data_IF_815574423158
#
_entry.id   IF_815574423158
#
_cell.length_a   1.000
_cell.length_b   1.000
_cell.length_c   1.000
_cell.angle_alpha   90.00
_cell.angle_beta   90.00
_cell.angle_gamma   90.00
#
_symmetry.space_group_name_H-M   'P 1'
#
loop_
_entity.id
_entity.type
_entity.pdbx_description
1 polymer ?
#
# COMPACT_ATOMS: atom_id res chain seq x y z
N UNK A 1 -13.50 22.72 6.53
CA UNK A 1 -13.30 20.79 5.73
C UNK A 1 -11.50 21.09 5.57
N UNK A 2 -11.11 20.69 6.44
CA UNK A 2 -9.56 19.62 5.93
C UNK A 2 -9.33 18.34 5.74
N UNK A 3 -8.73 18.50 4.35
CA UNK A 3 -8.99 17.08 3.45
C UNK A 3 -7.63 16.76 3.41
N UNK A 4 -6.61 16.07 4.37
CA UNK A 4 -5.52 15.66 4.24
C UNK A 4 -5.04 14.53 3.03
N UNK A 5 -4.75 14.54 1.57
CA UNK A 5 -4.32 13.52 0.99
C UNK A 5 -3.58 12.93 1.28
N UNK A 6 -3.95 11.26 1.25
CA UNK A 6 -2.66 9.94 1.06
C UNK A 6 -1.76 10.43 0.45
N UNK A 7 -0.68 9.94 1.07
CA UNK A 7 0.55 9.92 0.17
C UNK A 7 0.85 9.87 -1.16
N UNK A 8 1.31 10.36 -1.94
CA UNK A 8 1.59 10.41 -3.49
C UNK A 8 0.54 11.45 -4.07
N UNK A 9 -0.71 11.07 -3.56
CA UNK A 9 -1.97 11.90 -3.93
C UNK A 9 -1.31 13.51 -4.21
N UNK A 10 -1.89 14.30 -5.22
CA UNK A 10 -1.68 15.50 -4.78
C UNK A 10 -3.16 16.33 -4.27
N UNK A 11 -3.53 17.48 -4.92
CA UNK A 11 -4.53 18.18 -4.22
C UNK A 11 -5.93 17.21 -4.96
N UNK A 12 -6.63 16.65 -3.34
CA UNK A 12 -7.70 15.93 -3.27
C UNK A 12 -9.09 17.04 -3.00
N UNK A 13 -10.29 16.56 -3.63
CA UNK A 13 -11.65 17.41 -3.37
C UNK A 13 -12.21 16.40 -3.13
N UNK A 14 -13.50 16.64 -2.41
CA UNK A 14 -14.68 15.61 -2.50
C UNK A 14 -15.40 15.46 -4.24
N UNK A 15 -15.74 14.17 -4.19
CA UNK A 15 -16.36 14.03 -5.34
C UNK A 15 -17.89 13.77 -5.58
N UNK A 16 -18.65 14.81 -6.61
CA UNK A 16 -19.52 14.75 -6.63
C UNK A 16 -20.48 14.37 -7.43
N UNK A 17 -21.56 13.89 -7.66
CA UNK A 17 -22.22 12.98 -8.50
C UNK A 17 -22.49 13.59 -9.54
N UNK A 18 -22.61 14.86 -9.96
CA UNK A 18 -22.71 15.65 -10.64
C UNK A 18 -21.90 15.83 -12.19
N UNK A 19 -20.53 15.84 -11.40
CA UNK A 19 -19.14 15.59 -11.98
C UNK A 19 -18.09 14.75 -12.77
N UNK A 20 -17.81 14.89 -14.23
CA UNK A 20 -17.42 14.02 -14.74
C UNK A 20 -15.96 13.75 -14.77
N UNK A 21 -15.20 12.72 -14.57
CA UNK A 21 -13.56 12.19 -14.64
C UNK A 21 -13.04 11.94 -15.79
N UNK A 22 -11.90 12.35 -16.15
CA UNK A 22 -10.98 11.63 -17.02
C UNK A 22 -10.07 10.89 -16.58
N UNK A 23 -10.51 9.23 -16.28
CA UNK A 23 -9.90 8.31 -16.20
C UNK A 23 -8.36 8.38 -16.90
N UNK A 24 -7.49 8.07 -15.79
CA UNK A 24 -5.84 7.50 -16.52
C UNK A 24 -6.24 6.41 -17.37
N UNK A 25 -5.64 6.24 -18.45
CA UNK A 25 -5.80 4.88 -19.55
C UNK A 25 -5.27 4.06 -18.73
N UNK A 26 -5.87 2.63 -19.34
CA UNK A 26 -5.43 1.25 -18.97
C UNK A 26 -3.77 1.87 -19.16
N UNK A 27 -3.01 1.20 -17.54
CA UNK A 27 -1.89 0.75 -17.68
C UNK A 27 -1.21 1.94 -17.70
N UNK A 28 -1.48 3.32 -17.17
CA UNK A 28 -0.79 4.65 -17.14
C UNK A 28 -0.96 4.93 -15.53
N UNK A 29 0.01 5.03 -14.97
CA UNK A 29 0.69 4.51 -13.66
C UNK A 29 0.67 6.38 -13.14
N UNK A 30 0.04 6.76 -11.95
CA UNK A 30 0.32 7.34 -10.83
C UNK A 30 1.75 8.44 -10.71
N UNK A 31 2.29 9.52 -11.33
CA UNK A 31 3.39 10.17 -10.82
C UNK A 31 4.64 9.44 -9.85
N UNK A 32 3.54 9.95 -8.83
CA UNK A 32 4.32 9.52 -7.67
C UNK A 32 5.13 8.01 -7.54
N UNK A 33 4.68 6.95 -8.25
CA UNK A 33 4.73 5.54 -8.00
C UNK A 33 6.47 5.61 -8.91
N UNK A 34 6.87 6.78 -10.10
CA UNK A 34 8.19 6.55 -10.78
C UNK A 34 9.30 6.82 -9.47
N UNK A 35 9.11 7.59 -8.60
CA UNK A 35 10.40 7.45 -7.73
C UNK A 35 9.37 6.95 -6.09
N UNK A 36 8.65 6.29 -6.03
CA UNK A 36 8.26 5.19 -4.44
C UNK A 36 8.82 3.98 -4.69
N UNK A 37 9.55 4.37 -3.18
CA UNK A 37 9.85 3.22 -3.12
C UNK A 37 9.68 1.70 -2.08
N UNK A 38 8.79 2.29 -1.59
CA UNK A 38 7.48 1.53 -0.70
C UNK A 38 6.20 1.95 -0.98
N UNK A 39 5.05 1.01 -1.33
CA UNK A 39 3.86 1.23 -1.25
C UNK A 39 2.39 0.82 0.09
N UNK A 40 1.95 0.93 0.36
CA UNK A 40 1.14 0.64 1.67
C UNK A 40 0.72 -0.39 0.97
N UNK A 41 0.48 -1.81 2.13
CA UNK A 41 -0.49 -2.79 2.03
C UNK A 41 -1.50 -3.05 2.38
N UNK A 42 -2.28 -3.44 2.16
CA UNK A 42 -3.75 -3.49 3.26
C UNK A 42 -3.87 -5.43 3.81
N UNK A 43 -4.60 -5.59 4.79
CA UNK A 43 -4.53 -6.78 5.51
C UNK A 43 -5.34 -8.15 4.51
N UNK A 44 -5.88 -7.69 3.43
CA UNK A 44 -6.36 -8.90 2.34
C UNK A 44 -5.49 -9.03 1.65
N UNK A 45 -4.41 -8.21 1.34
CA UNK A 45 -3.64 -7.99 0.09
C UNK A 45 -2.36 -9.05 0.64
N UNK A 46 -1.85 -9.58 1.62
CA UNK A 46 -1.11 -10.09 2.23
C UNK A 46 -0.56 -11.59 1.36
N UNK A 47 -1.38 -12.57 1.26
CA UNK A 47 -1.18 -13.66 0.30
C UNK A 47 -0.97 -13.15 -1.13
N UNK A 48 -1.52 -12.15 -1.44
CA UNK A 48 -1.31 -12.33 -2.95
C UNK A 48 0.17 -11.65 -3.31
N UNK A 49 0.58 -10.50 -2.36
CA UNK A 49 1.31 -9.92 -2.28
C UNK A 49 2.47 -9.78 -1.69
N UNK A 50 3.19 -11.40 -0.76
CA UNK A 50 3.96 -11.78 -0.70
C UNK A 50 4.79 -12.58 -1.82
N UNK A 51 4.24 -12.74 -2.65
CA UNK A 51 4.94 -13.71 -4.02
C UNK A 51 5.44 -12.71 -4.89
N UNK A 52 5.50 -11.43 -4.86
CA UNK A 52 6.08 -10.67 -5.21
C UNK A 52 7.23 -9.69 -4.80
N UNK A 53 7.06 -9.29 -3.32
CA UNK A 53 6.88 -8.32 -2.60
C UNK A 53 7.58 -8.81 -1.02
N UNK A 54 9.18 -8.02 -0.86
CA UNK A 54 8.94 -8.00 0.58
C UNK A 54 8.28 -7.39 1.27
N UNK A 55 6.92 -7.86 2.29
CA UNK A 55 6.23 -6.60 2.99
C UNK A 55 6.96 -7.12 4.39
N UNK A 56 7.23 -5.50 4.91
CA UNK A 56 7.70 -4.55 5.59
C UNK A 56 6.94 -3.92 6.65
N UNK A 57 7.19 -3.82 8.02
CA UNK A 57 6.44 -3.01 8.86
C UNK A 57 7.21 -1.43 8.51
N UNK A 58 6.69 0.11 8.41
CA UNK A 58 6.93 1.07 8.77
C UNK A 58 6.42 1.68 9.66
N UNK A 59 6.84 2.65 10.46
CA UNK A 59 6.86 3.72 12.03
C UNK A 59 7.37 4.68 11.52
N UNK A 60 6.05 5.85 11.81
CA UNK A 60 6.02 7.53 12.00
C UNK A 60 6.44 8.14 12.99
N UNK A 61 6.20 6.96 14.03
CA UNK A 61 5.97 7.63 15.84
C UNK A 61 6.93 7.34 16.74
N UNK A 62 8.57 6.80 16.20
CA UNK A 62 8.84 5.77 16.82
C UNK A 62 8.47 4.91 17.20
N UNK A 63 7.48 3.83 16.33
CA UNK A 63 7.45 2.21 16.48
C UNK A 63 6.10 2.43 17.51
N UNK A 64 5.92 3.16 18.05
CA UNK A 64 4.20 3.13 18.92
C UNK A 64 2.88 2.61 17.34
N UNK A 65 3.08 3.29 16.58
CA UNK A 65 2.00 2.94 15.50
C UNK A 65 2.91 2.04 14.38
N UNK A 66 2.52 1.35 13.26
CA UNK A 66 2.79 0.19 12.29
C UNK A 66 2.10 0.45 11.16
N UNK A 67 2.62 0.46 9.92
CA UNK A 67 1.49 0.62 8.74
C UNK A 67 2.50 -0.46 7.85
N UNK A 68 2.26 -1.19 6.97
CA UNK A 68 2.79 -2.48 6.52
C UNK A 68 3.19 -1.88 5.09
N UNK A 69 3.80 -2.15 4.43
CA UNK A 69 4.62 -1.53 2.90
C UNK A 69 4.89 -3.12 2.34
N UNK A 70 4.59 -2.90 0.79
CA UNK A 70 5.46 -3.29 -0.47
C UNK A 70 6.91 -2.28 -0.35
N UNK A 71 7.86 -3.40 -0.79
CA UNK A 71 8.87 -2.80 -0.63
C UNK A 71 9.44 -3.02 -2.45
N UNK A 72 9.39 -2.19 -2.88
CA UNK A 72 9.33 -1.84 -4.53
C UNK A 72 11.03 -1.49 -5.09
N UNK A 73 11.84 -0.77 -3.86
CA UNK A 73 13.09 -0.54 -4.36
C UNK A 73 14.40 -0.69 -3.34
N UNK A 74 15.58 -0.96 -3.70
CA UNK A 74 16.64 -1.15 -2.84
C UNK A 74 17.41 0.20 -2.32
N UNK A 75 16.70 1.41 -3.30
CA UNK A 75 17.61 2.89 -2.94
C UNK A 75 16.37 3.49 -2.38
N UNK A 76 16.73 4.83 -1.78
CA UNK A 76 15.43 6.20 -2.20
C UNK A 76 15.62 6.42 -3.60
N UNK A 77 13.96 7.09 -3.57
CA UNK A 77 13.35 7.37 -4.62
C UNK A 77 13.39 6.37 -6.01
N UNK A 78 13.14 5.15 -5.72
CA UNK A 78 13.64 3.69 -6.52
C UNK A 78 12.42 2.92 -6.68
N UNK A 79 11.71 2.93 -7.92
CA UNK A 79 10.74 1.48 -8.24
C UNK A 79 11.66 0.84 -9.41
N UNK A 80 11.64 -0.48 -9.03
CA UNK A 80 12.65 -1.19 -9.56
C UNK A 80 11.31 -2.31 -10.41
N UNK A 81 10.06 -2.53 -10.30
CA UNK A 81 8.88 -2.32 -10.94
C UNK A 81 7.90 -2.22 -11.91
N UNK A 82 8.78 -1.06 -11.96
CA UNK A 82 8.39 -0.01 -13.40
C UNK A 82 9.14 -0.53 -14.55
N UNK A 83 9.04 -0.89 -15.85
CA UNK A 83 9.64 -1.09 -17.16
C UNK A 83 9.29 -0.41 -18.01
N UNK A 84 9.75 0.58 -18.87
CA UNK A 84 9.16 1.34 -20.22
C UNK A 84 8.11 1.71 -19.64
N UNK A 85 8.41 2.69 -18.30
CA UNK A 85 6.77 3.35 -18.08
C UNK A 85 5.69 2.51 -17.66
N UNK A 86 5.81 1.33 -17.65
CA UNK A 86 4.51 0.63 -17.29
C UNK A 86 4.76 -0.81 -16.07
N UNK A 87 3.58 -0.75 -15.13
CA UNK A 87 3.83 -1.72 -14.41
C UNK A 87 4.20 -2.98 -14.56
N UNK A 88 5.35 -3.85 -14.45
CA UNK A 88 5.36 -5.38 -14.79
C UNK A 88 4.31 -6.16 -15.19
N UNK A 89 3.22 -6.64 -15.55
CA UNK A 89 2.44 -7.06 -15.88
C UNK A 89 2.09 -8.66 -15.49
N UNK A 90 2.99 -9.00 -14.80
CA UNK A 90 3.57 -10.58 -14.35
C UNK A 90 3.54 -10.09 -12.27
N UNK A 91 3.46 -8.52 -12.02
CA UNK A 91 3.36 -8.71 -10.64
C UNK A 91 2.06 -8.09 -10.58
N UNK A 92 1.65 -8.06 -9.06
CA UNK A 92 0.30 -7.80 -8.65
C UNK A 92 0.52 -6.04 -8.45
N UNK A 93 -0.28 -5.85 -8.67
CA UNK A 93 -0.81 -3.70 -8.39
C UNK A 93 -1.42 -3.61 -6.96
N UNK A 94 -0.42 -3.10 -6.32
CA UNK A 94 -1.44 -2.89 -4.98
C UNK A 94 -2.54 -1.69 -4.64
N UNK A 95 -3.58 -2.09 -4.22
CA UNK A 95 -5.22 -1.73 -3.89
C UNK A 95 -4.43 -0.05 -3.53
N UNK A 96 -3.64 0.12 -3.01
CA UNK A 96 -3.35 1.61 -2.99
C UNK A 96 -3.11 2.11 -4.22
N UNK A 97 -2.63 1.58 -5.10
CA UNK A 97 -2.31 2.26 -6.59
C UNK A 97 -3.38 2.26 -7.55
N UNK A 98 -3.77 1.04 -7.04
CA UNK A 98 -5.41 0.68 -8.14
C UNK A 98 -6.34 1.26 -8.06
N UNK A 99 -6.70 2.14 -7.09
CA UNK A 99 -8.13 3.18 -6.64
C UNK A 99 -7.17 4.38 -7.31
N UNK A 100 -6.31 4.38 -7.50
CA UNK A 100 -6.40 5.97 -8.34
C UNK A 100 -7.13 6.12 -9.38
N UNK A 101 -7.66 7.74 -9.44
CA UNK A 101 -7.10 8.53 -9.06
C UNK A 101 -7.83 9.15 -7.62
N UNK A 102 -9.13 7.77 -7.42
CA UNK A 102 -9.69 8.14 -5.87
C UNK A 102 -9.27 7.59 -4.40
N UNK A 103 -9.94 8.33 -3.51
CA UNK A 103 -9.46 7.99 -2.27
C UNK A 103 -10.22 7.68 -1.24
N UNK A 104 -10.64 7.18 -0.47
CA UNK A 104 -11.50 7.65 0.68
C UNK A 104 -10.60 8.96 1.88
N UNK A 105 -11.42 9.63 2.32
CA UNK A 105 -10.83 10.74 3.19
C UNK A 105 -11.40 10.40 4.46
N UNK A 106 -10.97 10.47 5.77
CA UNK A 106 -11.74 11.25 6.92
C UNK A 106 -12.11 12.43 6.77
N UNK A 107 -13.37 12.81 7.26
CA UNK A 107 -14.30 14.27 7.12
C UNK A 107 -13.46 14.74 9.01
N UNK A 108 -13.04 16.10 8.87
CA UNK A 108 -12.85 16.22 10.67
C UNK A 108 -14.11 17.86 10.46
N UNK A 109 -14.95 17.36 11.07
CA UNK A 109 -15.99 19.25 11.49
C UNK A 109 -15.76 19.22 12.56
N UNK A 110 -15.35 20.30 13.35
CA UNK A 110 -15.33 21.36 14.21
C UNK A 110 -14.50 20.59 15.28
N UNK A 111 -13.58 19.94 14.59
CA UNK A 111 -11.87 18.69 15.36
C UNK A 111 -12.99 17.70 15.75
N UNK A 112 -14.13 16.89 15.42
CA UNK A 112 -14.81 15.57 15.57
C UNK A 112 -14.78 15.12 14.11
N UNK A 113 -13.88 14.03 14.09
CA UNK A 113 -13.94 12.73 13.07
C UNK A 113 -15.47 12.57 12.98
N UNK A 114 -16.02 12.89 11.67
CA UNK A 114 -17.24 11.85 11.29
C UNK A 114 -17.17 10.61 11.23
N UNK A 115 -18.33 10.21 10.93
CA UNK A 115 -18.51 8.41 10.95
C UNK A 115 -18.28 8.08 9.62
N UNK A 116 -18.73 9.05 8.33
CA UNK A 116 -18.89 8.95 7.00
C UNK A 116 -17.41 9.73 6.68
N UNK A 117 -16.99 8.22 5.37
CA UNK A 117 -15.84 8.62 4.61
C UNK A 117 -16.50 9.29 3.52
N UNK A 118 -15.96 10.63 3.00
CA UNK A 118 -16.01 10.72 1.49
C UNK A 118 -14.96 9.94 0.47
N UNK A 119 -15.75 10.03 -0.14
CA UNK A 119 -14.98 9.97 -2.18
C UNK A 119 -14.65 10.72 -2.21
N UNK A 120 -13.32 11.18 -2.58
CA UNK A 120 -12.52 12.49 -2.95
C UNK A 120 -11.73 11.44 -4.23
N UNK A 121 -11.78 12.36 -5.10
CA UNK A 121 -10.88 12.68 -6.47
C UNK A 121 -10.17 13.38 -6.18
N UNK A 122 -8.44 13.00 -7.11
CA UNK A 122 -7.55 14.44 -7.58
C UNK A 122 -8.01 15.09 -8.24
N UNK A 123 -8.04 16.21 -8.21
CA UNK A 123 -8.84 17.42 -8.78
C UNK A 123 -8.26 17.35 -10.15
N UNK A 124 -7.04 17.19 -10.57
CA UNK A 124 -6.23 17.46 -12.00
C UNK A 124 -7.38 16.14 -12.38
N UNK A 125 -8.11 15.50 -12.09
CA UNK A 125 -8.69 14.31 -12.96
C UNK A 125 -10.17 14.78 -13.15
N UNK A 126 -10.96 15.83 -12.91
CA UNK A 126 -12.08 16.42 -12.71
C UNK A 126 -12.17 17.42 -14.56
N UNK A 127 -12.92 17.15 -14.77
CA UNK A 127 -13.26 17.35 -16.54
C UNK A 127 -14.28 17.64 -16.97
N UNK A 128 -14.81 18.69 -17.72
CA UNK A 128 -15.69 18.62 -18.41
C UNK A 128 -16.21 17.54 -19.68
N UNK A 129 -14.95 17.34 -19.92
CA UNK A 129 -14.89 16.56 -21.28
C UNK A 129 -14.73 15.16 -20.32
N UNK A 130 -14.23 14.37 -19.19
CA UNK A 130 -14.60 13.28 -18.77
C UNK A 130 -15.56 12.25 -18.68
N UNK A 131 -15.16 11.19 -18.28
CA UNK A 131 -16.75 10.47 -18.30
C UNK A 131 -17.62 10.62 -16.63
N UNK A 132 -18.89 10.50 -17.17
CA UNK A 132 -19.86 10.08 -15.93
C UNK A 132 -20.07 9.38 -14.99
N UNK A 133 -19.92 9.56 -13.60
CA UNK A 133 -19.99 7.95 -13.01
C UNK A 133 -21.40 7.92 -12.36
N UNK A 134 -22.38 9.00 -12.43
CA UNK A 134 -23.61 8.57 -12.44
C UNK A 134 -24.35 8.78 -12.93
N UNK A 135 -25.91 8.47 -13.76
CA UNK A 135 -26.98 9.19 -14.73
C UNK A 135 -27.38 10.50 -13.92
N UNK A 136 -28.73 11.37 -14.48
CA UNK A 136 -29.30 12.05 -13.98
C UNK A 136 -30.22 11.73 -12.80
N UNK A 137 -30.64 10.82 -12.61
CA UNK A 137 -30.68 10.47 -11.25
C UNK A 137 -29.98 10.83 -10.23
N UNK A 138 -28.81 10.14 -10.29
CA UNK A 138 -27.99 9.95 -9.65
C UNK A 138 -27.58 8.83 -8.82
N UNK A 139 -28.17 7.69 -9.50
CA UNK A 139 -28.02 6.29 -9.42
C UNK A 139 -26.39 5.64 -10.45
N UNK A 140 -25.75 5.13 -10.01
CA UNK A 140 -24.41 4.57 -10.42
C UNK A 140 -24.48 4.04 -11.29
N UNK A 141 -23.62 4.19 -12.34
CA UNK A 141 -23.10 3.90 -13.62
C UNK A 141 -22.49 2.22 -13.37
N UNK A 142 -22.77 1.27 -14.69
CA UNK A 142 -21.58 0.65 -14.57
C UNK A 142 -20.14 0.55 -14.28
N UNK A 143 -19.40 1.67 -14.77
CA UNK A 143 -18.27 1.74 -14.64
C UNK A 143 -18.01 2.70 -13.59
N UNK A 144 -18.58 2.95 -12.50
CA UNK A 144 -18.33 3.48 -10.98
C UNK A 144 -18.44 2.22 -9.92
N UNK A 145 -19.10 0.92 -10.76
CA UNK A 145 -19.56 0.30 -9.65
C UNK A 145 -18.04 -0.62 -8.92
N UNK A 146 -16.96 -0.83 -10.30
CA UNK A 146 -16.04 -1.15 -9.23
C UNK A 146 -15.03 -0.55 -8.53
N UNK A 147 -15.25 0.54 -8.89
CA UNK A 147 -14.07 2.07 -8.48
C UNK A 147 -14.52 1.34 -7.50
N UNK A 148 -16.20 1.87 -6.43
CA UNK A 148 -16.73 1.74 -5.36
C UNK A 148 -16.05 1.09 -5.00
N UNK A 149 -16.67 -0.40 -5.42
CA UNK A 149 -16.60 -1.84 -4.65
C UNK A 149 -14.88 -1.47 -3.78
N UNK A 150 -13.72 -1.17 -4.81
CA UNK A 150 -12.24 -1.23 -5.00
C UNK A 150 -12.49 -0.83 -3.51
N UNK A 151 -13.07 1.21 -3.51
CA UNK A 151 -12.67 1.83 -2.25
C UNK A 151 -13.17 1.59 -1.11
N UNK A 152 -14.46 0.86 -0.78
CA UNK A 152 -14.87 0.25 0.19
C UNK A 152 -14.18 -0.81 0.77
N UNK A 153 -14.15 -1.49 -0.42
CA UNK A 153 -13.30 -2.42 0.23
C UNK A 153 -11.90 -2.31 0.83
N UNK A 154 -11.33 -1.57 0.25
CA UNK A 154 -9.86 -1.03 0.85
C UNK A 154 -9.59 -0.52 2.29
N UNK A 155 -10.93 0.56 2.73
CA UNK A 155 -11.34 0.88 3.74
C UNK A 155 -11.45 0.29 4.83
N UNK A 156 -12.41 -0.27 4.17
CA UNK A 156 -12.64 -1.74 5.34
C UNK A 156 -11.46 -2.42 6.12
N UNK A 157 -10.79 -2.91 4.83
CA UNK A 157 -9.41 -3.46 4.95
C UNK A 157 -8.17 -3.01 5.82
N UNK A 158 -8.30 -1.30 5.66
CA UNK A 158 -7.60 -0.46 6.34
C UNK A 158 -7.94 -0.41 8.01
N UNK A 159 -9.00 -0.93 8.27
CA UNK A 159 -8.94 -1.38 9.53
C UNK A 159 -8.85 -2.18 10.15
N UNK A 160 -9.01 -3.57 9.87
CA UNK A 160 -8.24 -4.57 10.01
C UNK A 160 -6.73 -4.61 9.61
N UNK A 161 -6.56 -3.84 8.82
CA UNK A 161 -4.62 -3.57 9.18
C UNK A 161 -4.45 -2.64 10.29
N UNK A 162 -4.79 -1.84 10.87
CA UNK A 162 -4.73 -1.45 12.20
C UNK A 162 -4.90 -2.34 13.36
N UNK A 163 -5.76 -3.10 13.26
CA UNK A 163 -6.10 -3.88 14.14
C UNK A 163 -5.18 -5.27 14.38
N UNK A 164 -4.70 -5.59 13.21
CA UNK A 164 -3.65 -6.24 12.87
C UNK A 164 -2.19 -5.47 13.96
N UNK A 165 -2.00 -4.44 12.98
CA UNK A 165 -0.61 -3.95 13.44
C UNK A 165 -0.28 -3.41 15.50
N UNK A 166 -1.76 -3.30 15.44
CA UNK A 166 -2.18 -2.83 17.31
C UNK A 166 -2.22 -4.52 17.82
N UNK A 167 -2.55 -5.21 17.15
CA UNK A 167 -1.84 -7.08 17.70
C UNK A 167 -0.46 -7.29 18.10
N UNK A 168 -0.01 -7.14 17.16
CA UNK A 168 1.93 -6.96 16.78
C UNK A 168 2.02 -6.17 17.55
N UNK A 169 2.05 -4.78 17.56
CA UNK A 169 2.82 -4.31 18.86
C UNK A 169 2.33 -4.64 20.17
N UNK A 170 1.13 -4.65 20.73
CA UNK A 170 0.70 -5.13 21.75
C UNK A 170 1.64 -6.30 22.19
N UNK A 171 1.81 -7.54 21.19
CA UNK A 171 2.36 -8.49 21.68
C UNK A 171 4.07 -8.27 22.18
N UNK A 172 4.27 -7.09 21.25
CA UNK A 172 6.10 -6.72 21.16
C UNK A 172 6.41 -7.71 19.80
N UNK A 173 6.05 -8.19 18.75
CA UNK A 173 6.21 -9.24 17.89
C UNK A 173 6.88 -8.39 16.83
N UNK A 174 7.13 -7.01 16.90
CA UNK A 174 8.00 -6.48 16.01
C UNK A 174 9.29 -5.69 16.14
N UNK A 175 10.12 -6.08 16.07
CA UNK A 175 11.65 -5.27 16.18
C UNK A 175 12.05 -4.75 14.89
N UNK A 176 12.81 -3.26 15.11
CA UNK A 176 13.54 -2.98 14.15
C UNK A 176 14.30 -3.71 13.13
N UNK A 177 14.58 -3.81 11.81
CA UNK A 177 14.83 -4.49 10.32
C UNK A 177 15.53 -3.64 9.87
N UNK A 178 16.76 -3.95 9.09
CA UNK A 178 17.98 -3.63 8.35
C UNK A 178 18.14 -4.62 7.50
N UNK A 179 17.94 -4.37 5.97
CA UNK A 179 18.19 -5.04 5.11
C UNK A 179 20.00 -4.70 4.24
N UNK A 180 20.66 -5.78 4.74
CA UNK A 180 22.19 -5.20 4.30
C UNK A 180 22.39 -6.31 3.01
N UNK A 181 22.44 -5.84 1.90
CA UNK A 181 22.95 -6.67 0.71
C UNK A 181 24.78 -5.59 0.07
N UNK A 182 25.17 -6.44 -0.50
CA UNK A 182 26.40 -6.07 -1.80
C UNK A 182 25.99 -6.32 -2.72
N UNK A 183 25.94 -5.00 -3.62
CA UNK A 183 25.45 -5.17 -5.41
C UNK A 183 27.02 -5.70 -5.72
N UNK A 184 26.96 -6.24 -6.60
CA UNK A 184 28.09 -6.66 -7.43
C UNK A 184 28.68 -5.65 -8.38
N UNK A 185 28.46 -4.60 -8.56
CA UNK A 185 29.24 -3.32 -9.09
C UNK A 185 28.94 -1.97 -8.02
N UNK A 186 28.23 -1.91 -7.16
CA UNK A 186 27.90 -0.91 -6.40
C UNK A 186 28.22 -0.87 -4.54
N UNK A 187 29.23 -1.78 -4.14
CA UNK A 187 29.42 -2.09 -3.18
C UNK A 187 28.14 -2.40 -1.46
N UNK A 188 28.44 -2.26 -0.47
CA UNK A 188 27.35 -2.88 0.47
C UNK A 188 26.66 -1.55 0.30
N UNK A 189 25.17 -1.52 0.42
CA UNK A 189 23.99 -1.33 0.63
C UNK A 189 23.36 -1.50 1.97
N UNK A 190 22.44 -0.76 2.62
CA UNK A 190 21.63 -1.23 3.72
C UNK A 190 20.64 0.13 3.60
N UNK A 191 19.32 -1.41 3.72
CA UNK A 191 17.59 -0.53 3.64
C UNK A 191 17.50 -0.19 5.04
N UNK A 192 17.43 0.73 5.53
CA UNK A 192 17.06 0.60 7.21
C UNK A 192 15.62 1.49 7.47
N UNK A 193 15.09 1.71 8.75
CA UNK A 193 13.59 2.51 8.91
C UNK A 193 12.19 1.11 8.63
N UNK A 194 13.04 0.21 9.09
CA UNK A 194 11.69 -0.50 8.12
C UNK A 194 11.56 -1.71 9.89
N UNK A 195 10.62 -2.17 9.89
CA UNK A 195 10.37 -3.61 11.16
C UNK A 195 9.62 -4.57 10.68
N UNK A 196 10.30 -5.81 11.10
CA UNK A 196 9.68 -7.21 10.89
C UNK A 196 9.42 -7.63 12.21
N UNK A 197 8.52 -8.95 11.98
CA UNK A 197 8.41 -9.81 12.84
C UNK A 197 9.36 -11.01 13.17
N UNK A 198 9.42 -11.00 14.61
CA UNK A 198 10.35 -11.82 15.22
C UNK A 198 9.61 -12.97 15.43
N UNK A 199 10.08 -13.65 14.69
CA UNK A 199 9.14 -15.29 14.44
C UNK A 199 9.30 -15.86 16.39
N UNK A 200 10.75 -16.25 16.97
CA UNK A 200 10.76 -16.60 18.01
C UNK A 200 9.75 -16.11 18.88
N UNK A 201 9.73 -14.83 18.98
CA UNK A 201 8.74 -14.07 20.26
C UNK A 201 7.45 -14.96 20.15
N UNK A 202 6.63 -15.60 19.11
CA UNK A 202 5.27 -16.19 18.69
C UNK A 202 5.71 -17.41 20.29
N UNK A 203 6.95 -18.27 20.17
CA UNK A 203 6.81 -18.98 20.92
C UNK A 203 6.85 -18.96 22.67
N UNK A 204 6.81 -17.49 23.03
CA UNK A 204 6.38 -16.62 24.11
C UNK A 204 4.89 -16.17 24.40
N UNK A 205 3.83 -16.35 23.67
CA UNK A 205 2.91 -16.01 23.34
C UNK A 205 2.31 -16.96 24.52
N UNK A 206 1.13 -16.54 25.38
CA UNK A 206 0.54 -17.17 26.25
C UNK A 206 -1.28 -18.14 25.09
N UNK A 207 -1.68 -18.59 26.09
CA UNK A 207 -2.31 -19.53 24.88
C UNK A 207 -3.67 -18.64 24.47
N UNK A 208 -4.24 -17.74 25.17
CA UNK A 208 -5.22 -16.85 24.68
C UNK A 208 -4.93 -15.94 23.75
N UNK A 209 -3.47 -15.55 23.73
CA UNK A 209 -2.50 -14.53 22.62
C UNK A 209 -2.30 -15.40 21.16
N UNK A 210 -2.32 -16.88 21.34
CA UNK A 210 -2.07 -17.10 20.36
C UNK A 210 -3.87 -17.59 19.77
N UNK A 211 -4.84 -18.05 20.72
CA UNK A 211 -6.01 -18.20 19.80
C UNK A 211 -6.31 -17.39 19.45
N UNK A 212 -6.34 -15.66 19.80
CA UNK A 212 -6.41 -14.30 19.36
C UNK A 212 -6.01 -14.08 17.58
N UNK A 213 -4.56 -14.53 17.82
CA UNK A 213 -4.54 -14.60 16.40
C UNK A 213 -4.55 -15.17 15.48
N UNK A 214 -5.31 -16.47 15.93
CA UNK A 214 -6.07 -17.01 14.91
C UNK A 214 -7.63 -17.32 14.49
N UNK A 215 -7.93 -16.63 15.70
CA UNK A 215 -9.22 -16.03 15.40
C UNK A 215 -9.47 -14.64 14.75
N UNK A 216 -8.52 -13.41 14.74
CA UNK A 216 -8.86 -12.66 13.55
C UNK A 216 -7.81 -12.81 12.60
N UNK A 217 -7.28 -13.98 12.48
CA UNK A 217 -6.47 -14.49 10.89
C UNK A 217 -5.24 -13.54 10.89
N UNK A 218 -4.46 -13.22 11.94
CA UNK A 218 -3.65 -12.27 11.94
C UNK A 218 -1.80 -13.67 11.62
N UNK A 219 -2.36 -14.60 12.33
CA UNK A 219 -1.66 -15.78 11.84
C UNK A 219 -0.93 -15.95 10.79
N UNK A 220 -1.50 -16.49 9.99
CA UNK A 220 -1.83 -16.12 8.61
C UNK A 220 -1.25 -15.17 7.83
N UNK A 221 -1.08 -13.85 8.16
CA UNK A 221 -0.20 -12.39 7.76
C UNK A 221 1.01 -12.22 8.18
N UNK A 222 0.80 -13.01 9.49
CA UNK A 222 3.06 -13.15 9.94
C UNK A 222 3.48 -13.96 9.53
N UNK A 223 3.08 -15.25 8.95
CA UNK A 223 3.86 -16.05 7.78
C UNK A 223 3.91 -15.63 6.69
N UNK A 224 3.02 -15.18 5.85
CA UNK A 224 3.12 -14.30 4.84
C UNK A 224 4.04 -13.24 5.08
N UNK A 225 4.30 -11.93 6.36
CA UNK A 225 5.31 -11.42 5.95
C UNK A 225 6.51 -12.39 6.38
N UNK A 226 6.81 -13.13 6.92
CA UNK A 226 8.18 -13.98 7.11
C UNK A 226 8.75 -14.61 6.04
N UNK A 227 7.69 -15.26 5.07
CA UNK A 227 7.71 -15.91 3.89
C UNK A 227 7.99 -14.69 2.35
N UNK A 228 7.87 -13.31 3.07
CA UNK A 228 8.28 -12.60 1.94
C UNK A 228 9.38 -11.88 2.32
N UNK A 229 10.17 -12.36 3.44
CA UNK A 229 11.36 -11.36 3.41
C UNK A 229 12.14 -11.75 2.00
N UNK A 230 11.96 -13.49 1.96
CA UNK A 230 13.07 -13.73 0.74
C UNK A 230 13.30 -13.09 -0.15
N UNK A 231 12.25 -12.17 -0.54
CA UNK A 231 11.62 -11.43 -1.71
C UNK A 231 13.14 -10.57 -2.17
N UNK A 232 13.39 -9.87 -0.53
CA UNK A 232 14.59 -9.37 -1.02
C UNK A 232 16.22 -9.97 -1.84
N UNK A 233 16.21 -10.91 -1.77
CA UNK A 233 17.07 -11.48 -2.75
C UNK A 233 16.55 -11.17 -4.28
N UNK A 234 15.32 -11.55 -4.63
CA UNK A 234 14.18 -10.86 -5.83
C UNK A 234 14.89 -10.04 -6.17
N UNK A 235 14.43 -8.80 -5.37
CA UNK A 235 14.28 -7.29 -5.39
C UNK A 235 15.71 -6.80 -5.76
N UNK A 236 16.70 -7.49 -5.17
CA UNK A 236 18.43 -7.26 -5.34
C UNK A 236 18.76 -7.77 -7.28
N UNK A 237 18.29 -9.00 -6.84
CA UNK A 237 18.01 -9.91 -8.53
C UNK A 237 18.00 -8.73 -9.27
N UNK A 238 16.93 -8.26 -9.39
CA UNK A 238 15.74 -7.44 -10.26
C UNK A 238 16.70 -6.18 -10.58
N UNK A 239 17.40 -5.27 -9.70
CA UNK A 239 18.11 -4.25 -9.33
C UNK A 239 19.29 -4.45 -10.53
N UNK A 240 20.14 -6.04 -10.61
CA UNK A 240 20.94 -6.02 -10.78
C UNK A 240 21.03 -6.76 -12.49
N UNK A 241 19.64 -6.79 -12.86
CA UNK A 241 19.24 -7.10 -14.30
C UNK A 241 19.25 -5.99 -14.88
N UNK A 242 18.55 -4.79 -14.27
CA UNK A 242 18.10 -3.28 -14.86
C UNK A 242 19.51 -2.73 -14.82
N UNK A 243 20.04 -3.10 -14.23
CA UNK A 243 21.93 -1.85 -14.33
C UNK A 243 22.48 -2.94 -15.41
N UNK A 244 22.41 -3.86 -15.50
CA UNK A 244 22.88 -4.90 -17.08
C UNK A 244 22.39 -4.20 -17.81
N UNK A 245 20.79 -4.23 -18.57
CA UNK A 245 20.10 -3.73 -19.15
C UNK A 245 20.28 -1.90 -19.49
N UNK A 246 20.59 -1.17 -19.05
CA UNK A 246 21.53 -0.14 -19.12
C UNK A 246 22.53 0.22 -19.48
N UNK A 247 23.50 -0.66 -18.88
CA UNK A 247 25.06 -0.52 -19.75
C UNK A 247 25.26 -1.44 -21.28
N UNK A 248 24.29 -1.96 -21.62
CA UNK A 248 24.19 -2.73 -23.13
C UNK A 248 23.35 -1.57 -23.97
#
# INVERSE_FOLDING_TARGET
>A
MEINPPFGFKEIVPFYKNQKVSLPEAGVLPEFLRTTNAVPVSYTEFPVAYRDFPLVFVSTDAGKSFSPVAVLGVAATENLFIENGKWNANVYLPAYVRRYPFCMARVTLDSVEQADRLVCVEKAFLSDKGETMFDGEGKSLPRWQPIERLLNDYEADLERTREMCSILADYSLLEPFTMQATLKDGGPMNLAGMFRIEEKKLEYLNAAQHRNLFKKGVMGRIYTHLLSLDNFARLLLRKNTLATAKAA
#
